data_IF_975255476411
#
_entry.id   IF_975255476411
#
_cell.length_a   1.000
_cell.length_b   1.000
_cell.length_c   1.000
_cell.angle_alpha   90.00
_cell.angle_beta   90.00
_cell.angle_gamma   90.00
#
_symmetry.space_group_name_H-M   'P 1'
#
loop_
_entity.id
_entity.type
_entity.pdbx_description
1 polymer ?
#
# COMPACT_ATOMS: atom_id res chain seq x y z
N UNK A 1 4.90 23.42 4.62
CA UNK A 1 3.88 21.88 4.42
C UNK A 1 5.23 20.50 4.02
N UNK A 2 5.33 19.69 4.82
CA UNK A 2 5.72 18.62 4.95
C UNK A 2 5.15 18.02 3.72
N UNK A 3 6.22 17.83 2.35
CA UNK A 3 5.42 16.60 1.73
C UNK A 3 5.28 15.23 2.79
N UNK A 4 4.15 15.03 2.86
CA UNK A 4 3.82 13.79 3.39
C UNK A 4 4.37 12.28 2.35
N UNK A 5 4.79 11.91 2.59
CA UNK A 5 5.68 10.85 2.02
C UNK A 5 4.70 9.52 1.36
N UNK A 6 4.49 9.11 0.10
CA UNK A 6 3.21 8.22 0.13
C UNK A 6 3.85 6.82 -1.20
N UNK A 7 3.43 5.85 -0.80
CA UNK A 7 3.62 4.75 -1.55
C UNK A 7 3.06 4.82 -2.97
N UNK A 8 3.53 5.38 -3.65
CA UNK A 8 3.10 5.73 -4.86
C UNK A 8 2.85 4.35 -5.89
N UNK A 9 1.88 4.29 -7.29
CA UNK A 9 1.97 3.06 -8.04
C UNK A 9 3.52 2.77 -8.87
N UNK A 10 4.07 3.76 -8.87
CA UNK A 10 5.72 3.89 -9.10
C UNK A 10 6.75 3.07 -8.12
N UNK A 11 6.31 3.43 -7.24
CA UNK A 11 7.27 2.83 -5.57
C UNK A 11 6.74 1.21 -5.71
N UNK A 12 5.31 1.07 -5.69
CA UNK A 12 4.73 -0.31 -5.44
C UNK A 12 4.99 -1.21 -6.70
N UNK A 13 5.53 -0.95 -8.14
CA UNK A 13 5.64 -1.40 -9.05
C UNK A 13 7.30 -1.63 -8.66
N UNK A 14 8.18 -0.75 -8.49
CA UNK A 14 9.96 -0.86 -8.54
C UNK A 14 10.50 -1.83 -7.48
N UNK A 15 9.17 -1.51 -6.21
CA UNK A 15 9.88 -1.99 -5.12
C UNK A 15 9.00 -3.20 -4.22
N UNK A 16 7.83 -2.58 -3.94
CA UNK A 16 6.51 -3.43 -3.13
C UNK A 16 6.37 -4.99 -3.51
N UNK A 17 6.28 -4.50 -5.44
CA UNK A 17 6.01 -6.46 -5.87
C UNK A 17 7.58 -6.86 -6.13
N UNK A 18 8.61 -6.37 -5.84
CA UNK A 18 9.71 -7.12 -5.85
C UNK A 18 9.95 -7.94 -4.58
N UNK A 19 10.03 -7.12 -3.59
CA UNK A 19 10.51 -7.76 -2.11
C UNK A 19 9.27 -8.30 -1.99
N UNK A 20 8.05 -8.75 -2.35
CA UNK A 20 6.89 -9.40 -2.09
C UNK A 20 7.06 -10.60 -2.70
N UNK A 21 7.56 -11.00 -4.19
CA UNK A 21 8.68 -11.88 -5.00
C UNK A 21 9.66 -12.66 -4.12
N UNK A 22 10.44 -11.58 -3.18
CA UNK A 22 11.42 -12.49 -2.00
C UNK A 22 11.06 -12.67 -1.16
N UNK A 23 9.83 -12.28 -0.68
CA UNK A 23 9.45 -12.35 0.50
C UNK A 23 8.39 -14.05 0.83
N UNK A 24 8.22 -14.49 -0.67
CA UNK A 24 7.63 -16.29 -0.85
C UNK A 24 6.22 -15.83 -1.00
N UNK A 25 5.65 -14.50 -1.24
CA UNK A 25 4.05 -14.04 -1.70
C UNK A 25 3.75 -15.46 -3.10
N UNK A 26 2.34 -15.89 -2.93
CA UNK A 26 1.84 -16.17 -3.74
C UNK A 26 1.05 -15.50 -5.04
N UNK A 27 1.44 -15.98 -6.32
CA UNK A 27 0.63 -14.73 -6.90
C UNK A 27 -1.02 -14.35 -6.52
N UNK A 28 -1.74 -15.11 -6.43
CA UNK A 28 -2.87 -14.69 -5.20
C UNK A 28 -3.42 -13.92 -4.18
N UNK A 29 -2.15 -14.53 -3.02
CA UNK A 29 -1.50 -13.12 -2.14
C UNK A 29 -1.12 -11.89 -2.36
N UNK A 30 -0.25 -11.73 -3.82
CA UNK A 30 -0.31 -10.17 -4.19
C UNK A 30 -1.51 -9.86 -4.82
N UNK A 31 -1.64 -10.17 -5.51
CA UNK A 31 -3.31 -9.84 -6.53
C UNK A 31 -4.58 -9.51 -4.99
N UNK A 32 -3.97 -10.51 -4.39
CA UNK A 32 -5.09 -9.72 -2.88
C UNK A 32 -4.41 -8.43 -2.76
N UNK A 33 -3.23 -8.75 -1.79
CA UNK A 33 -2.75 -6.90 -1.32
C UNK A 33 -2.67 -5.97 -2.53
N UNK A 34 -2.77 -6.35 -3.88
CA UNK A 34 -2.27 -5.45 -4.59
C UNK A 34 -4.45 -4.41 -5.16
N UNK A 35 -5.25 -5.59 -5.03
CA UNK A 35 -6.32 -5.15 -4.58
C UNK A 35 -6.83 -4.19 -3.58
N UNK A 36 -6.70 -5.05 -2.35
CA UNK A 36 -6.48 -4.39 -1.17
C UNK A 36 -6.53 -2.83 -1.12
N UNK A 37 -4.94 -2.65 -2.00
CA UNK A 37 -4.33 -1.06 -2.09
C UNK A 37 -4.81 -0.63 -2.99
N UNK A 38 -5.98 -1.14 -4.36
CA UNK A 38 -5.85 -0.43 -5.46
C UNK A 38 -6.36 0.72 -5.07
N UNK A 39 -7.70 0.99 -4.82
CA UNK A 39 -8.20 2.60 -4.65
C UNK A 39 -7.07 3.49 -4.22
N UNK A 40 -6.04 3.27 -3.30
CA UNK A 40 -5.03 3.97 -3.34
C UNK A 40 -3.80 4.53 -4.07
N UNK A 41 -3.94 3.34 -4.96
CA UNK A 41 -2.56 3.51 -5.86
C UNK A 41 -3.43 3.44 -7.33
N UNK A 42 -4.48 3.39 -7.91
CA UNK A 42 -5.36 3.56 -8.95
C UNK A 42 -6.18 5.23 -8.60
N UNK A 43 -5.34 5.92 -8.37
CA UNK A 43 -5.90 7.60 -8.89
C UNK A 43 -5.27 7.99 -10.42
N UNK A 44 -5.69 7.14 -11.44
CA UNK A 44 -5.16 6.89 -12.13
C UNK A 44 -6.94 7.50 -13.89
N UNK A 45 -7.19 8.59 -13.62
CA UNK A 45 -7.83 9.45 -14.79
C UNK A 45 -7.22 11.17 -14.93
N UNK A 46 -6.44 11.85 -13.68
CA UNK A 46 -5.42 12.49 -14.45
C UNK A 46 -4.83 12.95 -13.42
N UNK A 47 -3.77 13.23 -13.69
CA UNK A 47 -2.59 13.41 -12.60
C UNK A 47 -2.92 14.04 -11.45
N UNK A 48 -3.57 14.92 -11.23
CA UNK A 48 -3.85 15.79 -10.59
C UNK A 48 -5.36 15.62 -10.02
N UNK A 49 -6.00 15.50 -8.95
CA UNK A 49 -7.36 15.94 -8.53
C UNK A 49 -7.29 17.51 -7.96
N UNK A 50 -8.23 18.24 -8.87
CA UNK A 50 -7.94 19.72 -7.87
C UNK A 50 -9.17 19.42 -6.97
N UNK A 51 -8.22 19.41 -5.88
CA UNK A 51 -8.62 18.92 -3.99
C UNK A 51 -9.46 20.68 -4.06
N UNK A 52 -10.92 20.45 -3.49
CA UNK A 52 -11.51 21.44 -3.22
C UNK A 52 -11.24 22.98 -2.68
N UNK A 53 -10.11 23.37 -2.68
CA UNK A 53 -9.59 24.25 -2.05
C UNK A 53 -8.51 24.12 -3.25
N UNK A 54 -8.17 23.98 -4.11
CA UNK A 54 -6.82 23.93 -5.40
C UNK A 54 -5.46 23.21 -4.66
N UNK A 55 -5.58 22.39 -3.91
CA UNK A 55 -4.45 21.45 -3.82
C UNK A 55 -4.12 20.56 -4.61
N UNK A 56 -3.16 20.12 -5.24
CA UNK A 56 -2.87 18.99 -6.36
C UNK A 56 -3.30 17.81 -4.78
N UNK A 57 -3.83 16.55 -4.67
CA UNK A 57 -3.56 15.33 -4.32
C UNK A 57 -2.92 14.65 -5.37
N UNK A 58 -1.65 14.07 -4.28
CA UNK A 58 -0.91 13.39 -5.28
C UNK A 58 -1.71 11.97 -4.58
N UNK A 59 -2.10 10.86 -5.47
CA UNK A 59 -2.37 9.73 -5.12
C UNK A 59 -1.28 8.46 -4.64
N UNK A 60 -1.46 7.90 -3.49
CA UNK A 60 -0.07 6.96 -3.02
C UNK A 60 -0.81 6.32 -1.55
N UNK A 61 -0.13 5.71 -1.16
CA UNK A 61 -0.10 5.14 0.61
C UNK A 61 0.60 6.13 1.67
N UNK A 62 0.24 6.75 2.27
CA UNK A 62 0.54 7.73 3.43
C UNK A 62 0.90 6.34 4.43
N UNK A 63 1.77 7.17 5.65
CA UNK A 63 1.62 6.22 6.64
C UNK A 63 0.80 5.52 7.80
N UNK A 64 -0.51 6.84 7.43
CA UNK A 64 -1.77 6.28 8.28
C UNK A 64 -2.81 5.95 7.68
N UNK A 65 -2.67 5.76 6.64
CA UNK A 65 -3.17 4.77 5.75
C UNK A 65 -3.09 3.76 5.82
N UNK A 66 -1.20 3.33 5.63
CA UNK A 66 -0.60 1.51 5.82
C UNK A 66 -1.16 1.25 7.00
N UNK A 67 -1.06 1.85 8.54
CA UNK A 67 -1.43 1.42 9.68
C UNK A 67 -2.73 1.02 9.80
N UNK A 68 -3.91 1.87 9.45
CA UNK A 68 -5.29 1.40 9.43
C UNK A 68 -5.18 0.01 8.34
N UNK A 69 -4.69 0.11 7.36
CA UNK A 69 -4.93 -1.10 6.40
C UNK A 69 -4.77 -2.24 7.12
N UNK A 70 -3.37 -2.44 7.69
CA UNK A 70 -2.52 -3.43 7.92
C UNK A 70 -3.55 -3.72 9.38
N UNK A 71 -3.89 -2.61 10.08
CA UNK A 71 -5.02 -2.93 11.52
C UNK A 71 -5.86 -3.89 11.22
N UNK A 72 -6.61 -3.73 9.52
CA UNK A 72 -7.96 -4.22 9.27
C UNK A 72 -7.34 -5.50 8.82
N UNK A 73 -6.07 -5.45 8.09
CA UNK A 73 -5.77 -6.85 7.89
C UNK A 73 -5.70 -8.21 9.05
N UNK A 74 -4.93 -7.04 10.14
CA UNK A 74 -4.70 -8.03 11.17
C UNK A 74 -6.02 -8.36 12.36
N UNK A 75 -6.75 -7.95 11.58
CA UNK A 75 -8.27 -8.14 12.67
C UNK A 75 -9.26 -8.88 11.63
N UNK A 76 -9.37 -10.58 11.80
CA UNK A 76 -9.87 -11.31 11.19
C UNK A 76 -11.70 -11.40 11.46
N UNK A 77 -12.33 -9.97 12.19
CA UNK A 77 -13.07 -10.19 12.40
C UNK A 77 -13.74 -8.73 11.96
N UNK A 78 -12.45 -8.28 10.76
CA UNK A 78 -12.96 -7.09 10.18
C UNK A 78 -13.63 -7.10 8.71
N UNK A 79 -14.33 -5.70 8.31
CA UNK A 79 -15.29 -6.24 6.91
C UNK A 79 -14.17 -6.17 5.81
N UNK A 80 -12.64 -5.94 5.64
CA UNK A 80 -11.63 -5.88 5.23
C UNK A 80 -11.14 -7.73 5.20
N UNK A 81 -11.00 -7.38 6.29
CA UNK A 81 -10.35 -9.30 6.27
C UNK A 81 -11.31 -10.19 5.58
N UNK A 82 -12.38 -10.02 5.78
CA UNK A 82 -13.65 -10.74 5.33
C UNK A 82 -13.89 -10.88 3.84
N UNK A 83 -13.43 -9.39 3.53
CA UNK A 83 -13.67 -9.32 2.12
C UNK A 83 -12.33 -9.63 1.09
N UNK A 84 -11.42 -9.86 1.41
CA UNK A 84 -10.15 -10.81 1.00
C UNK A 84 -10.66 -11.91 0.32
N UNK A 85 -10.11 -12.08 -0.49
CA UNK A 85 -10.15 -13.60 -1.09
C UNK A 85 -9.66 -14.57 -0.55
N UNK A 86 -8.27 -13.87 -0.76
CA UNK A 86 -7.35 -15.13 -0.10
C UNK A 86 -6.48 -14.25 1.08
N UNK A 87 -7.25 -14.68 2.09
CA UNK A 87 -6.82 -14.30 3.77
C UNK A 87 -5.10 -14.43 3.50
N UNK A 88 -4.58 -13.44 3.91
CA UNK A 88 -2.84 -13.64 4.74
C UNK A 88 -3.04 -13.86 5.66
N UNK A 89 -1.82 -15.21 5.90
CA UNK A 89 -1.42 -15.79 7.46
C UNK A 89 -0.73 -14.88 8.06
N UNK A 90 -0.96 -14.75 9.70
CA UNK A 90 -0.23 -13.39 10.54
C UNK A 90 1.16 -12.86 10.10
N UNK A 91 2.24 -14.18 9.41
CA UNK A 91 3.09 -13.50 9.63
C UNK A 91 3.36 -13.10 8.19
N UNK A 92 2.22 -13.58 6.66
CA UNK A 92 2.67 -12.86 5.74
C UNK A 92 2.53 -11.34 6.38
N UNK A 93 1.50 -10.79 6.77
CA UNK A 93 0.69 -9.76 6.89
C UNK A 93 2.06 -9.03 7.68
N UNK A 94 2.55 -9.53 8.78
CA UNK A 94 3.86 -9.00 9.08
C UNK A 94 4.70 -8.40 7.94
N UNK A 95 5.36 -9.35 7.48
CA UNK A 95 6.02 -9.17 6.28
C UNK A 95 5.49 -7.98 5.74
N UNK A 96 4.42 -8.00 4.70
CA UNK A 96 3.77 -7.37 4.61
C UNK A 96 3.92 -5.56 4.89
N UNK A 97 3.55 -6.02 6.13
CA UNK A 97 3.84 -4.49 6.56
C UNK A 97 5.55 -4.29 6.62
N UNK A 98 6.56 -4.84 6.98
CA UNK A 98 7.66 -4.56 7.22
C UNK A 98 8.24 -3.87 5.58
N UNK A 99 7.62 -4.56 4.70
CA UNK A 99 7.86 -4.61 3.33
C UNK A 99 7.65 -2.87 2.73
N UNK A 100 6.33 -2.77 3.11
CA UNK A 100 5.52 -1.43 2.87
C UNK A 100 6.41 -0.19 3.87
N UNK A 101 6.25 -0.28 4.96
CA UNK A 101 7.28 0.64 5.91
C UNK A 101 8.40 0.93 5.65
N UNK A 102 9.24 -0.34 4.90
CA UNK A 102 11.06 -0.35 4.52
C UNK A 102 10.20 1.03 2.93
N UNK A 103 9.36 0.76 2.04
CA UNK A 103 9.10 1.25 1.22
C UNK A 103 8.75 2.57 1.11
N UNK A 104 8.05 3.12 2.44
CA UNK A 104 7.92 4.72 3.08
C UNK A 104 8.80 5.21 3.50
N UNK A 105 10.20 4.51 4.00
CA UNK A 105 11.56 5.25 4.33
C UNK A 105 11.78 5.12 3.36
N UNK A 106 12.31 4.47 2.46
CA UNK A 106 13.16 4.69 1.04
C UNK A 106 12.94 5.75 0.09
N UNK A 107 11.31 6.06 0.24
CA UNK A 107 11.19 7.06 -0.44
C UNK A 107 11.40 8.65 0.57
N UNK A 108 11.06 8.40 1.57
CA UNK A 108 11.50 9.77 2.50
C UNK A 108 13.23 9.99 2.13
N UNK A 109 13.78 8.93 1.62
CA UNK A 109 15.79 9.16 1.70
C UNK A 109 15.56 9.42 0.34
N UNK A 110 15.13 9.24 -0.94
CA UNK A 110 15.12 9.54 -2.16
C UNK A 110 15.57 8.75 -2.59
N UNK A 111 15.72 7.15 -2.25
CA UNK A 111 16.64 6.09 -2.87
C UNK A 111 16.28 5.21 -3.85
N UNK A 112 14.84 6.21 -4.62
CA UNK A 112 14.15 5.00 -6.13
C UNK A 112 13.30 6.19 -6.64
#
# INVERSE_FOLDING_TARGET
MEIQQKITQKEWKKYVENEMYRADFTEHERDAVRAAFAGDLSDTSTGEMPGFFGGTIRPGITEDELRATMAALRDERSAFSKSMRFPLSSEKVDKLEAILHEALIANKEGFF
#
